data_IF_528811989497
#
_entry.id   IF_528811989497
#
_cell.length_a   1.000
_cell.length_b   1.000
_cell.length_c   1.000
_cell.angle_alpha   90.00
_cell.angle_beta   90.00
_cell.angle_gamma   90.00
#
_symmetry.space_group_name_H-M   'P 1'
#
loop_
_entity.id
_entity.type
_entity.pdbx_description
1 polymer ?
#
# COMPACT_ATOMS: atom_id res chain seq x y z
N UNK A 1 19.08 -13.00 6.82
CA UNK A 1 20.02 -12.62 5.67
C UNK A 1 19.91 -11.16 5.76
N UNK A 2 20.54 -10.42 5.09
CA UNK A 2 20.64 -9.41 5.12
C UNK A 2 19.61 -8.46 4.56
N UNK A 3 19.25 -7.22 4.40
CA UNK A 3 18.07 -6.82 4.07
C UNK A 3 18.39 -6.38 2.64
N UNK A 4 17.63 -7.11 1.73
CA UNK A 4 17.99 -6.66 0.70
C UNK A 4 17.30 -4.76 0.27
N UNK A 5 17.73 -4.39 -1.14
CA UNK A 5 16.97 -3.16 -1.86
C UNK A 5 17.06 -3.05 -2.96
N UNK A 6 16.00 -1.93 -3.33
CA UNK A 6 15.66 -2.62 -4.76
C UNK A 6 16.96 -1.92 -5.90
N UNK A 7 17.08 -2.52 -6.69
CA UNK A 7 18.21 -2.25 -7.62
C UNK A 7 18.31 -1.37 -8.44
N UNK A 8 18.73 -0.04 -8.54
CA UNK A 8 18.80 0.79 -9.73
C UNK A 8 19.08 0.42 -11.08
N UNK A 9 20.19 -0.75 -11.20
CA UNK A 9 20.30 -1.37 -12.66
C UNK A 9 19.22 -2.18 -13.00
N UNK A 10 18.36 -2.49 -12.50
CA UNK A 10 16.76 -3.21 -12.80
C UNK A 10 15.84 -2.51 -13.23
N UNK A 11 16.06 -1.24 -12.72
CA UNK A 11 14.70 -0.08 -12.95
C UNK A 11 15.33 0.81 -13.86
N UNK A 12 16.81 1.47 -14.38
CA UNK A 12 16.73 2.38 -15.23
C UNK A 12 16.48 1.75 -16.66
N UNK A 13 15.91 2.55 -17.33
CA UNK A 13 14.84 3.00 -18.32
C UNK A 13 14.24 1.62 -18.55
N UNK A 14 13.47 0.99 -17.52
CA UNK A 14 12.49 0.28 -17.33
C UNK A 14 11.56 1.13 -17.69
N UNK A 15 10.32 0.79 -18.63
CA UNK A 15 9.23 0.94 -18.61
C UNK A 15 8.18 0.43 -18.02
N UNK A 16 7.39 1.46 -16.78
CA UNK A 16 6.89 0.95 -15.71
C UNK A 16 4.95 1.60 -15.51
N UNK A 17 4.24 1.18 -15.88
CA UNK A 17 2.84 1.71 -15.92
C UNK A 17 2.29 1.23 -14.19
N UNK A 18 1.57 3.07 -13.82
CA UNK A 18 1.28 2.46 -12.45
C UNK A 18 -0.10 2.63 -12.18
N UNK A 19 -1.12 2.12 -11.96
CA UNK A 19 -2.50 2.85 -11.94
C UNK A 19 -3.22 3.00 -10.97
N UNK A 20 -3.62 4.24 -10.41
CA UNK A 20 -3.65 4.74 -8.87
C UNK A 20 -2.29 5.60 -8.89
N UNK A 21 -1.61 6.23 -9.53
CA UNK A 21 -0.54 6.82 -9.05
C UNK A 21 -0.64 7.91 -8.81
N UNK A 22 -1.39 8.83 -8.74
CA UNK A 22 -2.19 10.10 -7.98
C UNK A 22 -2.94 9.97 -6.79
N UNK A 23 -2.83 8.37 -6.09
CA UNK A 23 -2.99 8.11 -4.72
C UNK A 23 -2.05 7.75 -3.80
N UNK A 24 -2.12 7.96 -2.30
CA UNK A 24 -1.01 8.19 -1.61
C UNK A 24 0.24 7.14 -1.59
N UNK A 25 -0.26 6.10 -1.50
CA UNK A 25 0.99 5.03 -2.61
C UNK A 25 1.30 5.03 -3.80
N UNK A 26 0.48 5.29 -4.26
CA UNK A 26 1.15 5.59 -5.90
C UNK A 26 1.89 6.91 -6.18
N UNK A 27 1.58 7.97 -5.52
CA UNK A 27 2.82 9.01 -5.64
C UNK A 27 3.82 8.67 -5.19
N UNK A 28 4.01 8.15 -3.68
CA UNK A 28 5.67 7.65 -2.84
C UNK A 28 6.16 6.33 -4.20
N UNK A 29 5.56 5.35 -4.64
CA UNK A 29 5.91 4.44 -5.65
C UNK A 29 6.81 4.97 -6.63
N UNK A 30 5.53 5.65 -7.71
CA UNK A 30 5.89 6.46 -9.20
C UNK A 30 7.60 7.76 -8.37
N UNK A 31 7.78 8.46 -7.28
CA UNK A 31 8.53 9.10 -6.62
C UNK A 31 9.61 7.86 -7.05
N UNK A 32 9.75 6.69 -5.91
CA UNK A 32 10.74 6.22 -6.48
C UNK A 32 11.08 5.50 -7.26
N UNK A 33 10.24 5.14 -7.59
CA UNK A 33 10.96 3.98 -9.09
C UNK A 33 11.19 4.87 -9.93
N UNK A 34 11.03 6.62 -10.39
CA UNK A 34 11.54 7.93 -11.38
C UNK A 34 13.22 7.88 -10.64
N UNK A 35 13.01 7.70 -9.23
CA UNK A 35 14.35 8.15 -8.47
C UNK A 35 15.44 6.58 -9.05
N UNK A 36 14.91 5.58 -9.15
CA UNK A 36 15.55 4.29 -9.86
C UNK A 36 15.88 4.51 -11.22
N UNK A 37 15.48 5.40 -11.61
CA UNK A 37 15.79 5.99 -13.32
C UNK A 37 14.74 4.60 -14.33
N UNK A 38 13.63 4.56 -13.56
CA UNK A 38 12.23 3.45 -14.73
C UNK A 38 11.96 5.12 -15.15
N UNK A 39 11.53 4.91 -16.66
CA UNK A 39 9.93 5.54 -17.12
C UNK A 39 8.92 5.25 -16.75
N UNK A 40 8.33 5.57 -15.84
CA UNK A 40 6.81 5.90 -15.30
C UNK A 40 5.99 6.69 -16.52
N UNK A 41 4.73 5.33 -16.53
CA UNK A 41 3.48 6.40 -17.03
C UNK A 41 2.38 5.73 -15.97
N UNK A 42 1.95 6.95 -15.55
CA UNK A 42 0.70 7.23 -15.02
C UNK A 42 -0.57 6.91 -15.34
N UNK A 43 -1.61 6.24 -14.60
CA UNK A 43 -3.10 5.80 -14.96
C UNK A 43 -4.03 5.76 -13.86
N UNK A 44 -4.93 7.33 -14.00
CA UNK A 44 -5.35 7.36 -12.83
C UNK A 44 -6.99 8.50 -13.09
N UNK A 45 -7.99 8.36 -12.23
CA UNK A 45 -9.01 9.35 -12.99
C UNK A 45 -8.91 10.77 -12.61
N UNK A 46 -7.68 11.04 -11.95
CA UNK A 46 -7.77 12.62 -12.22
C UNK A 46 -6.91 12.82 -13.58
N UNK A 47 -6.33 12.29 -14.18
CA UNK A 47 -6.09 12.88 -15.38
C UNK A 47 -6.55 11.73 -16.51
N UNK A 48 -7.98 11.46 -16.31
CA UNK A 48 -9.05 10.95 -16.94
C UNK A 48 -8.76 9.66 -17.41
N UNK A 49 -8.33 8.76 -16.94
CA UNK A 49 -7.94 7.20 -16.90
C UNK A 49 -8.78 6.73 -15.79
N UNK A 50 -9.62 5.87 -16.35
CA UNK A 50 -10.58 4.87 -15.45
C UNK A 50 -10.26 3.63 -15.32
N UNK A 51 -10.20 2.70 -13.90
CA UNK A 51 -9.93 1.19 -14.53
C UNK A 51 -11.02 0.78 -14.76
N UNK A 52 -12.20 0.68 -14.41
CA UNK A 52 -13.45 0.77 -14.92
C UNK A 52 -13.45 -0.05 -16.36
N UNK A 53 -13.17 1.46 -17.00
CA UNK A 53 -13.08 1.59 -18.45
C UNK A 53 -12.52 0.57 -19.09
N UNK A 54 -12.36 -0.60 -19.71
CA UNK A 54 -11.77 -1.61 -20.35
C UNK A 54 -11.21 -0.97 -22.04
N UNK A 55 -11.61 0.04 -22.36
CA UNK A 55 -11.28 0.31 -23.45
C UNK A 55 -10.15 1.45 -23.19
N UNK A 56 -10.39 2.45 -22.04
CA UNK A 56 -9.24 3.53 -21.55
C UNK A 56 -8.03 2.20 -21.12
N UNK A 57 -8.26 1.76 -20.29
CA UNK A 57 -7.08 0.80 -19.82
C UNK A 57 -6.37 0.18 -20.89
N UNK A 58 -7.12 -0.80 -22.08
CA UNK A 58 -6.35 -1.64 -23.13
C UNK A 58 -5.46 -0.28 -23.94
N UNK A 59 -6.06 1.47 -24.37
CA UNK A 59 -5.36 2.15 -25.02
C UNK A 59 -3.99 2.27 -23.98
N UNK A 60 -4.18 3.18 -22.43
CA UNK A 60 -3.00 2.86 -21.45
C UNK A 60 -1.95 2.09 -21.94
N UNK A 61 -2.09 0.70 -21.95
CA UNK A 61 -1.19 -0.38 -21.57
C UNK A 61 -0.20 -0.29 -23.26
N UNK A 62 -1.59 -0.50 -24.18
CA UNK A 62 -0.59 -0.02 -25.64
C UNK A 62 0.19 0.77 -26.12
N UNK A 63 -0.46 2.54 -25.52
CA UNK A 63 0.90 3.38 -25.44
C UNK A 63 1.84 3.36 -24.94
N UNK A 64 1.42 3.08 -23.67
CA UNK A 64 3.17 3.04 -22.85
C UNK A 64 3.82 1.63 -22.99
N UNK A 65 3.15 0.81 -23.59
CA UNK A 65 4.13 -1.04 -24.16
C UNK A 65 5.32 -0.86 -22.56
N UNK A 66 4.54 -1.00 -21.25
CA UNK A 66 5.08 -0.98 -19.85
C UNK A 66 5.59 -2.86 -19.91
N UNK A 67 6.79 -2.84 -19.41
CA UNK A 67 7.26 -4.07 -19.01
C UNK A 67 6.74 -4.36 -17.73
N UNK A 68 6.59 -3.76 -16.61
CA UNK A 68 5.57 -3.45 -15.58
C UNK A 68 4.89 -2.83 -15.12
N UNK A 69 3.82 -3.47 -14.72
CA UNK A 69 2.46 -3.31 -14.20
C UNK A 69 2.65 -2.82 -12.46
N UNK A 70 2.19 -1.81 -11.80
CA UNK A 70 1.84 -2.11 -10.62
C UNK A 70 0.79 -1.18 -10.66
N UNK A 71 -0.47 -2.24 -10.24
CA UNK A 71 -1.86 -2.41 -9.91
C UNK A 71 -2.29 -1.21 -8.65
N UNK A 72 -2.00 -0.15 -8.49
CA UNK A 72 -3.04 0.60 -6.76
C UNK A 72 -4.05 1.04 -7.32
N UNK A 73 -4.87 1.23 -8.49
CA UNK A 73 -6.41 1.72 -8.29
C UNK A 73 -7.06 0.80 -7.90
N UNK A 74 -7.67 1.73 -6.66
CA UNK A 74 -8.78 1.25 -5.94
C UNK A 74 -9.48 2.18 -4.81
N UNK A 75 -10.96 1.68 -4.93
CA UNK A 75 -11.51 2.79 -3.79
C UNK A 75 -10.75 1.63 -2.51
N UNK A 76 -10.11 2.84 -1.26
CA UNK A 76 -9.61 2.14 -0.29
C UNK A 76 -9.76 2.74 0.95
N UNK A 77 -11.57 2.51 1.32
CA UNK A 77 -11.75 2.71 2.77
C UNK A 77 -13.17 2.07 2.78
N UNK A 78 -13.38 1.53 4.61
CA UNK A 78 -14.51 0.59 4.26
C UNK A 78 -15.74 1.51 3.94
N UNK A 79 -15.55 3.04 4.77
CA UNK A 79 -16.73 4.06 4.47
C UNK A 79 -17.23 4.45 3.17
N UNK A 80 -16.59 4.61 1.89
CA UNK A 80 -16.82 4.41 0.46
C UNK A 80 -17.26 2.81 0.15
N UNK A 81 -17.05 1.59 0.79
CA UNK A 81 -17.50 0.66 0.78
C UNK A 81 -19.20 0.76 0.46
N UNK A 82 -19.39 0.89 2.62
CA UNK A 82 -20.91 1.02 2.69
C UNK A 82 -21.56 2.56 1.88
N UNK A 83 -20.98 3.62 1.30
CA UNK A 83 -21.53 4.35 0.69
C UNK A 83 -22.18 4.03 -0.61
N UNK A 84 -21.28 3.51 -1.47
CA UNK A 84 -21.66 3.14 -2.82
C UNK A 84 -20.60 1.50 -2.68
N UNK A 85 -21.36 0.28 -2.37
CA UNK A 85 -20.85 -0.74 -2.36
C UNK A 85 -20.53 -1.07 -4.04
N UNK A 86 -21.90 -0.92 -5.28
CA UNK A 86 -21.46 -0.78 -6.43
C UNK A 86 -19.92 -0.06 -7.15
N UNK A 87 -19.72 0.95 -6.69
CA UNK A 87 -18.61 1.02 -7.58
C UNK A 87 -17.60 0.82 -6.86
N UNK A 88 -17.51 0.30 -5.64
CA UNK A 88 -16.55 -0.75 -5.13
C UNK A 88 -15.49 -1.73 -5.81
N UNK A 89 -16.87 -3.16 -5.70
CA UNK A 89 -16.51 -3.94 -7.03
C UNK A 89 -16.67 -3.52 -8.09
N UNK A 90 -16.72 -2.79 -9.39
CA UNK A 90 -16.91 -2.33 -9.91
C UNK A 90 -15.08 -1.42 -10.60
N UNK A 91 -14.93 -0.81 -9.47
CA UNK A 91 -13.20 -0.33 -9.48
C UNK A 91 -12.59 -1.21 -8.86
N UNK A 92 -12.50 -1.79 -7.68
CA UNK A 92 -11.87 -3.11 -7.20
C UNK A 92 -11.79 -4.28 -7.96
N UNK A 93 -12.67 -4.89 -8.49
CA UNK A 93 -12.49 -6.29 -8.97
C UNK A 93 -12.69 -5.86 -10.41
N UNK A 94 -13.64 -5.39 -11.01
CA UNK A 94 -13.62 -5.02 -12.37
C UNK A 94 -12.38 -4.39 -13.31
N UNK A 95 -12.47 -3.65 -12.64
CA UNK A 95 -11.33 -2.72 -13.22
C UNK A 95 -9.80 -3.43 -12.48
N UNK A 96 -9.48 -4.25 -12.08
CA UNK A 96 -8.34 -5.57 -12.01
C UNK A 96 -8.70 -6.44 -13.05
N UNK A 97 -9.71 -7.18 -13.20
CA UNK A 97 -9.90 -7.86 -14.60
C UNK A 97 -9.77 -7.37 -16.01
N UNK A 98 -10.27 -5.55 -16.04
CA UNK A 98 -10.02 -5.05 -17.05
C UNK A 98 -8.45 -4.68 -16.98
N UNK A 99 -7.47 -4.92 -16.06
CA UNK A 99 -5.93 -4.41 -16.25
C UNK A 99 -5.32 -5.64 -16.90
N UNK A 100 -5.61 -6.86 -15.85
CA UNK A 100 -5.33 -7.64 -16.42
C UNK A 100 -5.51 -8.25 -17.99
N UNK A 101 -7.17 -8.36 -17.94
CA UNK A 101 -6.85 -8.93 -19.78
C UNK A 101 -6.27 -7.74 -20.83
N UNK A 102 -5.74 -6.32 -20.36
CA UNK A 102 -5.07 -5.47 -21.31
C UNK A 102 -3.45 -5.86 -21.27
N UNK A 103 -3.08 -6.21 -20.04
CA UNK A 103 -1.87 -7.35 -19.68
C UNK A 103 -2.12 -8.26 -20.73
N UNK A 104 -2.58 -9.06 -20.41
CA UNK A 104 -2.78 -10.50 -21.62
C UNK A 104 -2.80 -10.12 -22.59
N UNK A 105 -3.45 -9.12 -23.23
CA UNK A 105 -3.10 -8.39 -24.62
C UNK A 105 -1.86 -8.17 -25.22
N UNK A 106 -1.18 -7.60 -24.26
CA UNK A 106 0.01 -7.11 -24.05
C UNK A 106 1.44 -7.96 -24.98
N UNK A 107 2.07 -7.67 -25.79
CA UNK A 107 3.49 -8.16 -25.96
C UNK A 107 4.80 -7.54 -25.11
N UNK A 108 4.31 -6.78 -24.60
CA UNK A 108 5.33 -6.08 -23.80
C UNK A 108 5.77 -6.41 -22.15
N UNK A 109 4.59 -6.83 -21.40
CA UNK A 109 4.46 -7.08 -20.01
C UNK A 109 5.38 -8.27 -19.87
N UNK A 110 5.84 -8.40 -18.54
CA UNK A 110 6.26 -9.36 -17.85
C UNK A 110 6.35 -9.42 -16.37
N UNK A 111 5.47 -8.47 -15.77
CA UNK A 111 5.69 -8.24 -14.67
C UNK A 111 4.71 -7.48 -14.12
N UNK A 112 2.94 -8.22 -13.36
CA UNK A 112 2.65 -7.42 -12.68
C UNK A 112 2.30 -7.68 -11.16
N UNK A 113 2.37 -6.63 -10.74
CA UNK A 113 2.14 -6.48 -9.09
C UNK A 113 0.79 -6.08 -8.39
N UNK A 114 -0.21 -6.38 -8.10
CA UNK A 114 -1.69 -6.08 -7.81
C UNK A 114 -2.01 -5.85 -6.42
N UNK A 115 -2.18 -4.66 -5.98
CA UNK A 115 -2.27 -4.28 -4.74
C UNK A 115 -3.55 -4.53 -3.68
N UNK A 116 -3.78 -4.98 -3.04
CA UNK A 116 -4.68 -5.12 -2.45
C UNK A 116 -4.36 -5.11 -1.05
N UNK A 117 -5.21 -5.49 0.42
CA UNK A 117 -5.12 -5.37 1.36
C UNK A 117 -4.90 -6.03 2.13
N UNK A 118 -4.66 -6.42 3.70
CA UNK A 118 -4.43 -7.12 4.81
C UNK A 118 -6.35 -7.63 5.21
N UNK A 119 -7.35 -6.69 4.62
CA UNK A 119 -8.46 -6.71 5.23
C UNK A 119 -8.57 -8.02 3.59
N UNK A 120 -8.44 -8.26 2.97
CA UNK A 120 -8.69 -9.67 2.48
C UNK A 120 -9.08 -10.70 2.64
N UNK A 121 -8.49 -11.49 3.75
CA UNK A 121 -8.52 -11.91 4.49
C UNK A 121 -9.83 -12.14 5.64
N UNK A 122 -10.68 -13.42 5.46
CA UNK A 122 -12.11 -13.82 6.50
C UNK A 122 -11.55 -13.51 7.95
N UNK A 123 -12.20 -13.02 8.80
CA UNK A 123 -12.15 -12.86 9.66
C UNK A 123 -12.81 -13.94 10.95
N UNK A 124 -11.59 -14.89 11.46
CA UNK A 124 -11.98 -15.75 12.09
C UNK A 124 -12.07 -15.25 13.97
N UNK A 125 -11.31 -14.33 14.09
CA UNK A 125 -10.80 -14.15 15.62
C UNK A 125 -9.92 -15.03 15.79
N UNK A 126 -8.64 -14.92 15.09
CA UNK A 126 -7.57 -15.74 15.04
C UNK A 126 -6.36 -14.58 15.97
N UNK A 127 -6.35 -15.67 16.68
CA UNK A 127 -5.04 -15.10 18.03
C UNK A 127 -3.63 -14.87 16.81
N UNK A 128 -3.79 -15.72 15.88
CA UNK A 128 -2.65 -15.32 15.07
C UNK A 128 -2.87 -14.55 13.76
N UNK A 129 -1.12 -13.73 13.49
CA UNK A 129 -1.00 -13.72 12.56
C UNK A 129 -1.86 -13.97 10.98
N UNK A 130 -2.50 -13.45 10.28
CA UNK A 130 -2.63 -14.33 8.90
C UNK A 130 -1.82 -14.45 7.97
N UNK A 131 -1.32 -15.61 7.56
CA UNK A 131 -0.73 -16.23 6.46
C UNK A 131 -1.05 -16.00 4.54
N UNK A 132 -0.21 -15.92 4.17
CA UNK A 132 -0.52 -16.11 2.56
C UNK A 132 -1.62 -16.80 2.00
N UNK A 133 -1.68 -17.97 2.66
CA UNK A 133 -2.66 -19.09 1.80
C UNK A 133 -3.79 -19.45 3.08
N UNK A 134 -4.13 -18.51 4.34
CA UNK A 134 -5.06 -18.31 4.83
C UNK A 134 -6.31 -17.96 3.97
N UNK A 135 -7.69 -18.35 4.26
CA UNK A 135 -8.74 -18.36 3.91
C UNK A 135 -9.20 -16.57 3.68
N UNK A 136 -9.44 -16.14 2.38
CA UNK A 136 -10.05 -14.84 1.76
C UNK A 136 -11.44 -15.07 2.22
N UNK A 137 -11.81 -13.70 2.66
CA UNK A 137 -13.36 -12.99 2.70
C UNK A 137 -13.65 -11.63 3.11
N UNK A 138 -14.57 -11.06 3.83
CA UNK A 138 -14.63 -9.98 3.98
C UNK A 138 -16.27 -9.82 4.63
N UNK A 139 -16.08 -9.11 5.83
CA UNK A 139 -17.29 -8.81 6.31
C UNK A 139 -18.39 -7.27 5.42
N UNK A 140 -17.58 -6.45 5.28
CA UNK A 140 -17.91 -5.55 4.77
C UNK A 140 -17.33 -5.23 3.13
N UNK A 141 -18.73 -4.46 2.35
CA UNK A 141 -17.91 -4.51 0.53
C UNK A 141 -16.86 -4.21 0.20
N UNK A 142 -16.28 -3.28 1.29
CA UNK A 142 -14.63 -2.82 0.99
C UNK A 142 -13.76 -4.21 0.91
N UNK A 143 -13.98 -4.76 2.29
CA UNK A 143 -13.37 -5.86 2.49
C UNK A 143 -13.49 -7.29 1.57
N UNK A 144 -14.23 -7.73 0.89
CA UNK A 144 -15.00 -8.27 0.73
C UNK A 144 -14.51 -7.91 -1.33
N UNK A 145 -14.47 -7.00 -1.67
CA UNK A 145 -14.25 -6.58 -2.86
C UNK A 145 -12.54 -6.98 -3.04
N UNK A 146 -11.52 -6.74 -1.84
CA UNK A 146 -10.45 -7.30 -1.70
C UNK A 146 -9.82 -8.63 -1.99
N UNK A 147 -10.76 -9.19 -1.02
CA UNK A 147 -10.72 -11.04 -1.16
C UNK A 147 -11.21 -11.12 -2.67
N UNK A 148 -12.02 -10.60 -3.39
CA UNK A 148 -12.78 -10.72 -4.77
C UNK A 148 -11.35 -10.42 -5.39
N UNK A 149 -10.57 -9.64 -5.17
CA UNK A 149 -9.93 -9.39 -5.88
C UNK A 149 -8.69 -10.00 -6.27
N UNK A 150 -7.79 -10.36 -5.24
CA UNK A 150 -7.05 -11.54 -4.65
C UNK A 150 -7.83 -12.94 -5.93
N UNK A 151 -9.15 -13.06 -5.92
CA UNK A 151 -9.67 -14.13 -6.80
C UNK A 151 -9.08 -14.21 -8.00
N UNK A 152 -9.73 -12.98 -8.37
CA UNK A 152 -9.29 -12.67 -9.90
C UNK A 152 -7.98 -12.45 -10.31
N UNK A 153 -6.92 -12.29 -9.76
CA UNK A 153 -5.61 -11.75 -9.79
C UNK A 153 -5.27 -13.14 -9.92
N UNK A 154 -5.13 -14.27 -8.92
CA UNK A 154 -4.91 -15.86 -8.45
C UNK A 154 -5.94 -16.51 -10.14
N UNK A 155 -6.88 -16.00 -10.56
CA UNK A 155 -7.43 -17.37 -11.76
C UNK A 155 -6.63 -16.54 -12.87
N UNK A 156 -6.35 -15.00 -13.28
CA UNK A 156 -5.60 -14.76 -13.99
C UNK A 156 -4.00 -15.02 -14.04
N UNK A 157 -3.46 -15.19 -13.14
CA UNK A 157 -1.82 -15.97 -13.31
C UNK A 157 -1.82 -16.67 -13.38
N UNK A 158 -2.79 -17.87 -13.00
CA UNK A 158 -2.51 -19.29 -12.84
C UNK A 158 -3.09 -20.21 -14.11
N UNK A 159 -4.09 -19.54 -14.65
CA UNK A 159 -4.88 -20.24 -15.49
C UNK A 159 -4.40 -19.13 -17.27
N UNK A 160 -3.97 -18.06 -16.95
CA UNK A 160 -4.37 -17.27 -18.25
C UNK A 160 -2.95 -16.64 -19.00
N UNK A 161 -2.06 -16.00 -18.01
CA UNK A 161 -0.97 -15.37 -17.87
C UNK A 161 0.03 -16.05 -17.68
N UNK A 162 0.50 -17.24 -16.89
CA UNK A 162 1.47 -18.05 -16.43
C UNK A 162 2.38 -19.12 -18.04
N UNK A 163 1.16 -19.11 -19.02
CA UNK A 163 1.22 -19.66 -20.06
C UNK A 163 1.57 -18.70 -21.11
N UNK A 164 1.54 -17.18 -20.99
CA UNK A 164 2.18 -16.25 -22.07
C UNK A 164 3.38 -15.73 -21.44
N UNK A 165 4.03 -16.31 -20.28
CA UNK A 165 5.54 -16.34 -19.45
C UNK A 165 5.34 -14.84 -18.32
N UNK A 166 4.31 -14.51 -18.14
CA UNK A 166 4.12 -13.17 -17.75
C UNK A 166 3.38 -13.51 -16.23
N UNK A 167 4.48 -13.35 -15.40
CA UNK A 167 4.49 -13.35 -14.00
C UNK A 167 3.67 -12.27 -12.94
N UNK A 168 2.71 -12.82 -12.31
CA UNK A 168 1.87 -11.61 -11.35
C UNK A 168 1.89 -12.15 -10.29
N UNK A 169 1.99 -11.55 -9.39
CA UNK A 169 1.75 -11.80 -7.71
C UNK A 169 0.64 -10.34 -7.17
N UNK A 170 0.16 -11.08 -6.00
CA UNK A 170 -0.98 -9.80 -5.52
C UNK A 170 0.02 -9.04 -4.01
N UNK A 171 -0.25 -8.05 -3.74
CA UNK A 171 0.49 -7.63 -2.33
C UNK A 171 -0.55 -7.05 -1.42
N UNK A 172 -0.36 -7.75 -0.15
CA UNK A 172 -1.33 -7.53 1.17
C UNK A 172 -0.30 -6.38 2.25
N UNK A 173 -1.06 -5.20 2.80
CA UNK A 173 -0.91 -4.71 3.15
C UNK A 173 -1.37 -4.02 3.90
N UNK A 174 -1.08 -3.76 5.78
CA UNK A 174 -2.18 -3.01 6.33
C UNK A 174 -1.89 -1.42 6.41
N UNK A 175 -2.36 -0.59 7.33
CA UNK A 175 -2.85 0.61 7.54
C UNK A 175 -1.19 1.10 7.30
N UNK A 176 -0.85 2.42 6.34
CA UNK A 176 0.25 2.95 5.96
C UNK A 176 0.12 3.90 6.81
N UNK A 177 1.16 4.77 6.64
CA UNK A 177 1.00 6.22 7.16
C UNK A 177 2.36 6.70 6.35
N UNK A 178 2.49 8.03 6.35
CA UNK A 178 3.25 8.88 5.34
C UNK A 178 3.01 10.06 5.51
N UNK A 179 3.91 10.91 4.65
CA UNK A 179 4.08 12.06 4.43
C UNK A 179 2.71 12.30 2.99
N UNK A 180 2.07 13.29 3.33
CA UNK A 180 0.72 13.65 1.86
C UNK A 180 -0.45 12.87 1.90
N UNK A 181 -0.37 12.13 2.80
CA UNK A 181 -1.96 11.37 2.67
C UNK A 181 -3.27 12.74 3.34
N UNK A 182 -3.93 12.42 2.45
CA UNK A 182 -4.90 13.52 2.84
C UNK A 182 -6.45 12.85 2.66
N UNK A 183 -6.85 11.41 2.70
CA UNK A 183 -7.50 10.68 2.57
C UNK A 183 -8.26 10.76 3.99
N UNK A 184 -9.83 11.58 3.87
CA UNK A 184 -10.89 11.38 5.17
C UNK A 184 -10.86 10.43 5.66
N UNK A 185 -11.23 10.29 7.18
CA UNK A 185 -11.37 9.14 7.65
C UNK A 185 -10.58 8.35 8.07
N UNK A 186 -9.45 8.67 8.00
CA UNK A 186 -7.87 7.80 8.31
C UNK A 186 -7.72 8.18 9.65
N UNK A 187 -6.99 7.97 10.91
CA UNK A 187 -6.57 8.41 11.89
C UNK A 187 -5.28 9.85 11.68
N UNK A 188 -4.30 9.22 10.89
CA UNK A 188 -3.55 10.44 10.88
C UNK A 188 -3.04 11.37 10.07
N UNK A 189 -4.10 11.08 8.78
CA UNK A 189 -4.20 12.61 7.78
C UNK A 189 -5.74 13.13 8.45
N UNK A 190 -6.66 12.72 9.48
CA UNK A 190 -7.19 13.49 10.49
C UNK A 190 -6.80 14.24 11.13
N UNK A 191 -5.96 13.64 11.71
CA UNK A 191 -4.80 14.50 13.17
C UNK A 191 -4.75 15.17 12.62
N UNK A 192 -3.21 15.18 11.17
CA UNK A 192 -2.32 16.39 10.36
C UNK A 192 -3.51 17.74 10.11
N UNK A 193 -4.48 17.12 9.84
CA UNK A 193 -5.90 17.95 9.56
C UNK A 193 -5.68 19.39 10.41
N UNK A 194 -6.21 18.30 11.52
CA UNK A 194 -6.93 19.36 12.70
C UNK A 194 -5.69 19.68 13.21
N UNK A 195 -4.58 19.49 13.63
CA UNK A 195 -3.11 20.12 13.91
C UNK A 195 -3.03 21.47 13.26
N UNK A 196 -2.64 21.12 11.87
CA UNK A 196 -2.63 22.59 10.88
C UNK A 196 -4.02 23.68 10.95
N UNK A 197 -5.15 23.30 10.96
CA UNK A 197 -6.67 24.20 11.44
C UNK A 197 -5.91 24.39 13.24
N UNK A 198 -5.84 23.82 13.77
CA UNK A 198 -5.60 24.32 15.42
C UNK A 198 -7.19 23.86 15.83
N UNK A 199 -7.73 22.36 15.56
CA UNK A 199 -9.14 22.12 15.55
C UNK A 199 -9.09 20.85 16.58
N UNK A 200 -9.66 20.71 17.52
CA UNK A 200 -9.86 19.37 17.79
C UNK A 200 -10.32 18.16 16.95
N UNK A 201 -9.71 17.32 18.08
CA UNK A 201 -9.83 15.46 16.95
C UNK A 201 -10.89 14.96 17.96
N UNK A 202 -11.66 14.48 17.39
CA UNK A 202 -12.29 13.28 18.29
C UNK A 202 -11.70 11.83 17.94
N UNK A 203 -11.01 10.93 18.78
CA UNK A 203 -10.94 9.93 18.40
C UNK A 203 -11.58 8.71 19.19
N UNK A 204 -12.08 7.99 18.19
CA UNK A 204 -13.19 7.01 18.89
C UNK A 204 -12.81 5.13 19.04
N UNK A 205 -11.40 4.98 19.05
CA UNK A 205 -11.05 3.67 19.57
C UNK A 205 -9.97 3.83 20.03
N UNK A 206 -9.70 4.45 21.37
CA UNK A 206 -8.30 4.45 21.35
C UNK A 206 -7.72 3.36 21.87
N UNK A 207 -8.03 1.77 22.63
CA UNK A 207 -7.38 1.15 22.38
C UNK A 207 -7.51 0.32 21.68
N UNK A 208 -7.81 0.33 20.23
CA UNK A 208 -7.40 -0.34 19.40
C UNK A 208 -6.44 -0.56 18.51
N UNK A 209 -6.29 -1.66 18.33
CA UNK A 209 -4.74 -2.21 18.14
C UNK A 209 -4.61 -2.20 16.61
N UNK A 210 -3.51 -1.80 15.72
CA UNK A 210 -3.66 -1.84 14.10
C UNK A 210 -2.36 -2.20 13.56
N UNK A 211 -1.72 -2.56 12.57
CA UNK A 211 -0.34 -2.78 12.63
C UNK A 211 -0.17 -1.87 11.34
N UNK A 212 0.54 -0.76 11.98
CA UNK A 212 0.65 0.78 11.07
C UNK A 212 1.67 0.36 10.66
N UNK A 213 2.47 1.15 9.65
CA UNK A 213 3.77 1.31 9.22
C UNK A 213 3.97 2.03 8.35
N UNK A 214 5.30 2.64 8.24
CA UNK A 214 5.45 3.66 7.17
C UNK A 214 5.23 3.26 5.77
N UNK A 215 4.41 4.14 4.87
CA UNK A 215 4.22 3.76 3.26
C UNK A 215 5.90 3.06 2.49
N UNK A 216 6.83 3.73 2.75
CA UNK A 216 8.17 3.10 2.18
C UNK A 216 8.61 1.63 2.81
N UNK A 217 8.10 1.37 3.64
CA UNK A 217 8.55 0.04 4.16
C UNK A 217 7.69 -0.75 3.43
N UNK A 218 6.64 -1.33 3.38
CA UNK A 218 5.80 -2.32 1.90
C UNK A 218 6.30 -1.63 0.37
N UNK A 219 5.95 -0.77 0.37
CA UNK A 219 6.84 -0.08 -1.21
C UNK A 219 7.79 -0.70 -1.26
N UNK A 220 8.77 -0.91 -1.01
CA UNK A 220 10.13 -1.39 -0.68
C UNK A 220 10.04 -2.94 -1.22
N UNK A 221 9.28 -3.50 -0.15
CA UNK A 221 8.88 -4.80 -0.65
C UNK A 221 8.15 -5.36 -1.80
N UNK A 222 7.17 -4.03 -2.54
CA UNK A 222 7.04 -4.11 -4.16
C UNK A 222 7.82 -4.25 -5.02
N UNK A 223 9.02 -3.23 -4.74
CA UNK A 223 9.46 -3.19 -6.09
C UNK A 223 10.73 -4.32 -5.49
N UNK A 224 11.07 -5.24 -4.73
CA UNK A 224 11.85 -6.24 -4.75
C UNK A 224 10.85 -7.44 -5.54
N UNK A 225 9.71 -7.19 -5.00
CA UNK A 225 9.19 -8.41 -5.47
C UNK A 225 8.98 -8.53 -6.85
N UNK A 226 9.02 -7.38 -7.62
CA UNK A 226 8.92 -7.17 -8.88
C UNK A 226 9.86 -7.52 -9.52
N UNK A 227 11.05 -7.33 -9.22
CA UNK A 227 12.59 -7.78 -9.76
C UNK A 227 12.84 -9.23 -9.39
N UNK A 228 12.37 -9.70 -8.53
CA UNK A 228 12.39 -11.23 -8.20
C UNK A 228 11.59 -11.89 -9.23
N UNK A 229 10.29 -11.62 -9.44
CA UNK A 229 9.42 -11.81 -10.26
C UNK A 229 9.59 -11.77 -11.52
N UNK A 230 10.58 -10.53 -12.26
CA UNK A 230 11.50 -10.87 -13.47
C UNK A 230 11.99 -12.27 -13.88
N UNK A 231 12.82 -12.76 -12.99
CA UNK A 231 13.60 -13.64 -13.24
C UNK A 231 13.12 -15.14 -13.14
N UNK A 232 12.60 -14.96 -11.42
CA UNK A 232 12.03 -16.17 -11.10
C UNK A 232 10.40 -16.29 -10.94
N UNK A 233 9.58 -16.85 -11.88
CA UNK A 233 8.31 -17.31 -11.84
C UNK A 233 7.70 -17.70 -10.40
N UNK A 234 8.55 -18.94 -9.77
CA UNK A 234 7.79 -19.27 -8.62
C UNK A 234 7.45 -18.39 -7.15
N UNK A 235 7.53 -17.03 -7.51
CA UNK A 235 7.47 -15.73 -6.74
C UNK A 235 6.04 -15.27 -6.97
N UNK A 236 5.23 -15.91 -8.08
CA UNK A 236 4.54 -15.59 -8.71
C UNK A 236 3.12 -16.18 -7.46
N UNK A 237 2.92 -15.23 -6.32
CA UNK A 237 1.70 -15.88 -5.60
C UNK A 237 1.27 -14.55 -4.62
N UNK A 238 0.41 -14.53 -3.57
CA UNK A 238 0.36 -13.87 -2.50
C UNK A 238 0.98 -13.28 -1.70
N UNK A 239 1.61 -12.02 -1.22
CA UNK A 239 2.48 -11.53 -0.38
C UNK A 239 2.05 -10.84 0.71
N UNK A 240 2.29 -10.86 1.73
CA UNK A 240 2.20 -10.20 3.51
C UNK A 240 3.15 -9.07 3.46
N UNK A 241 3.13 -8.05 4.00
CA UNK A 241 3.79 -6.81 4.25
C UNK A 241 3.57 -6.28 5.16
N UNK A 242 3.53 -6.33 6.60
CA UNK A 242 3.06 -6.19 7.96
C UNK A 242 4.11 -5.77 8.20
N UNK A 243 4.02 -5.16 9.27
CA UNK A 243 5.01 -4.73 10.57
C UNK A 243 5.43 -5.96 11.65
N UNK A 244 6.47 -5.76 12.46
CA UNK A 244 6.71 -7.13 13.43
C UNK A 244 5.93 -6.78 14.43
N UNK A 245 5.23 -7.83 15.20
CA UNK A 245 4.49 -7.79 16.54
C UNK A 245 4.52 -6.94 17.05
N UNK A 246 5.73 -6.68 17.94
CA UNK A 246 6.29 -5.44 19.00
C UNK A 246 5.81 -3.70 18.06
N UNK A 247 5.90 -4.20 16.69
CA UNK A 247 4.93 -2.66 16.31
C UNK A 247 3.46 -2.87 16.85
N UNK A 248 2.92 -3.31 17.23
CA UNK A 248 1.50 -3.06 17.30
C UNK A 248 1.52 -2.35 18.52
N UNK A 249 0.95 -1.08 18.34
CA UNK A 249 0.33 -0.09 19.36
C UNK A 249 -0.81 0.38 19.29
N UNK A 250 -2.01 0.66 20.53
CA UNK A 250 -2.87 1.06 20.52
C UNK A 250 -3.03 2.58 20.13
N UNK A 251 -4.16 3.15 19.41
CA UNK A 251 -4.15 4.14 18.55
C UNK A 251 -4.12 5.24 19.71
N UNK A 252 -4.45 5.20 20.75
CA UNK A 252 -4.09 7.06 21.98
C UNK A 252 -2.23 6.72 22.29
N UNK A 253 -1.71 5.58 22.00
CA UNK A 253 -0.10 5.46 21.85
C UNK A 253 0.15 6.05 20.68
N UNK A 254 -0.41 5.99 19.13
CA UNK A 254 0.22 6.95 18.35
C UNK A 254 -0.27 8.46 18.23
N UNK A 255 -1.76 8.43 18.42
CA UNK A 255 -1.70 9.46 19.09
C UNK A 255 -0.57 10.48 19.62
N UNK A 256 -0.48 10.18 21.34
CA UNK A 256 0.16 10.68 22.24
C UNK A 256 2.09 10.64 21.45
N UNK A 257 2.17 9.80 20.80
CA UNK A 257 3.83 10.04 19.85
C UNK A 257 3.67 10.92 19.09
N UNK A 258 1.92 11.38 17.94
CA UNK A 258 2.75 12.57 17.15
C UNK A 258 1.80 13.77 17.91
N UNK A 259 1.43 13.94 19.21
CA UNK A 259 0.96 15.00 20.30
C UNK A 259 2.52 15.57 20.64
N UNK A 260 3.58 14.53 20.99
CA UNK A 260 4.88 14.63 21.17
C UNK A 260 6.15 15.43 20.56
N UNK A 261 5.59 15.27 19.04
CA UNK A 261 6.46 15.67 18.18
C UNK A 261 5.68 17.17 17.38
N UNK A 262 4.53 17.21 17.31
CA UNK A 262 3.76 18.50 16.77
C UNK A 262 4.16 19.72 17.57
N UNK A 263 4.56 20.61 17.12
CA UNK A 263 5.48 21.81 18.32
C UNK A 263 3.73 22.42 18.51
N UNK A 264 3.60 22.52 19.80
CA UNK A 264 2.26 23.22 20.06
C UNK A 264 1.10 21.91 20.48
N UNK A 265 1.48 20.80 20.15
CA UNK A 265 0.73 19.68 20.86
C UNK A 265 -0.52 19.26 19.87
N UNK A 266 -1.05 18.68 20.11
CA UNK A 266 -2.54 18.16 19.64
C UNK A 266 -3.67 18.52 20.47
N UNK A 267 -4.97 19.26 20.29
CA UNK A 267 -5.91 18.78 20.76
C UNK A 267 -7.00 17.70 20.60
N UNK A 268 -6.98 16.43 21.57
CA UNK A 268 -7.60 15.47 20.93
C UNK A 268 -8.27 14.60 22.18
N UNK A 269 -9.93 14.60 22.30
CA UNK A 269 -10.72 13.59 22.62
C UNK A 269 -10.94 12.46 22.67
N UNK A 270 -10.94 11.75 23.86
CA UNK A 270 -11.56 10.32 23.12
C UNK A 270 -12.60 10.38 23.94
N UNK A 271 -13.44 9.71 23.30
CA UNK A 271 -15.15 9.09 22.56
C UNK A 271 -14.99 7.84 24.16
N UNK A 272 -15.91 8.31 24.79
CA UNK A 272 -16.27 7.81 25.90
C UNK A 272 -16.88 6.06 25.51
N UNK A 273 -17.43 6.00 24.62
CA UNK A 273 -17.98 4.84 24.24
C UNK A 273 -17.67 4.41 22.45
N UNK A 274 -16.56 3.54 22.34
CA UNK A 274 -16.94 2.94 20.92
C UNK A 274 -18.45 2.49 20.25
N UNK A 275 -18.79 4.09 18.72
CA UNK A 275 -19.93 3.96 18.49
C UNK A 275 -20.18 2.84 17.22
N UNK A 276 -19.21 2.04 16.78
CA UNK A 276 -19.46 1.28 15.81
C UNK A 276 -18.19 -0.27 15.99
N UNK A 277 -18.91 -1.29 15.96
CA UNK A 277 -18.19 -3.02 16.04
C UNK A 277 -16.57 -2.61 15.81
N UNK A 278 -15.80 -2.34 16.10
CA UNK A 278 -14.77 -2.52 15.22
C UNK A 278 -13.85 -4.09 14.94
N UNK A 279 -14.20 -4.26 13.81
CA UNK A 279 -13.43 -6.10 13.48
C UNK A 279 -12.09 -5.98 13.96
N UNK A 280 -12.30 -6.74 14.81
CA UNK A 280 -10.80 -7.23 15.34
C UNK A 280 -9.29 -7.08 13.67
N UNK A 281 -8.86 -6.91 14.12
CA UNK A 281 -7.58 -6.46 12.80
C UNK A 281 -7.36 -7.38 12.49
N UNK A 282 -7.03 -7.94 10.96
CA UNK A 282 -5.98 -8.87 10.79
C UNK A 282 -4.62 -8.17 10.88
N UNK A 283 -3.90 -9.02 11.59
CA UNK A 283 -2.56 -9.01 11.83
C UNK A 283 -2.04 -9.95 10.46
N UNK A 284 -1.10 -9.33 9.74
CA UNK A 284 -0.82 -9.79 8.66
C UNK A 284 1.15 -11.01 9.30
N UNK A 285 1.21 -12.53 8.75
CA UNK A 285 2.79 -12.53 8.74
C UNK A 285 3.31 -12.38 7.72
N UNK A 286 4.45 -11.83 7.33
CA UNK A 286 5.73 -10.89 6.79
C UNK A 286 6.50 -12.25 6.55
N UNK A 287 6.51 -13.48 7.66
CA UNK A 287 7.80 -14.19 7.02
C UNK A 287 8.41 -14.51 5.87
N UNK A 288 7.19 -14.66 5.19
CA UNK A 288 7.71 -15.33 3.47
C UNK A 288 8.06 -14.04 2.77
N UNK A 289 7.87 -12.79 3.16
CA UNK A 289 8.73 -11.53 2.23
C UNK A 289 10.08 -11.38 2.97
N UNK A 290 10.27 -11.68 4.74
CA UNK A 290 11.51 -11.95 4.99
C UNK A 290 12.88 -12.64 5.08
N UNK A 291 11.89 -13.94 4.61
CA UNK A 291 12.67 -15.46 4.41
C UNK A 291 13.19 -15.60 3.02
N UNK A 292 12.32 -14.95 1.94
CA UNK A 292 12.67 -15.72 0.52
C UNK A 292 12.90 -14.14 -0.63
N UNK A 293 12.19 -12.87 -0.15
CA UNK A 293 12.38 -11.43 -0.90
C UNK A 293 13.60 -11.31 0.81
N UNK A 294 14.27 -11.60 1.38
CA UNK A 294 15.07 -10.69 2.33
C UNK A 294 14.64 -9.03 2.54
N UNK A 295 13.11 -9.01 2.59
CA UNK A 295 12.68 -8.02 3.13
C UNK A 295 12.68 -7.79 4.50
N UNK A 296 12.89 -6.41 4.76
CA UNK A 296 13.11 -5.87 6.28
C UNK A 296 11.89 -4.65 6.31
N UNK A 297 11.60 -4.37 7.21
CA UNK A 297 10.81 -3.36 7.39
C UNK A 297 12.10 -2.04 8.33
N UNK A 298 12.63 -1.34 7.56
CA UNK A 298 13.83 -0.76 8.43
C UNK A 298 13.40 0.56 9.52
N UNK A 299 12.26 1.05 9.28
CA UNK A 299 11.13 1.91 9.94
C UNK A 299 10.53 0.97 10.91
N UNK A 300 10.27 0.96 12.44
CA UNK A 300 9.71 0.86 13.45
C UNK A 300 8.34 1.66 13.57
N UNK A 301 7.30 1.90 14.10
CA UNK A 301 6.37 2.85 14.26
C UNK A 301 6.62 3.80 15.17
N UNK A 302 7.60 3.88 15.87
CA UNK A 302 7.63 5.08 16.25
C UNK A 302 8.55 6.28 15.26
N UNK A 303 9.55 5.33 14.45
CA UNK A 303 10.24 6.11 13.28
C UNK A 303 9.24 6.87 11.92
N UNK A 304 8.28 5.73 11.96
CA UNK A 304 7.23 5.75 10.71
C UNK A 304 6.14 6.68 11.07
N UNK A 305 6.11 7.34 12.42
CA UNK A 305 5.16 8.08 13.29
C UNK A 305 5.97 9.81 12.89
N UNK A 306 7.40 9.95 13.22
CA UNK A 306 8.13 10.62 13.33
C UNK A 306 9.34 11.53 12.12
N UNK A 307 9.06 10.52 11.24
CA UNK A 307 8.98 10.91 9.97
C UNK A 307 7.55 11.27 9.05
N UNK A 308 7.16 10.92 9.28
CA UNK A 308 5.35 11.45 8.92
C UNK A 308 4.67 13.17 9.55
N UNK A 309 5.36 13.28 11.06
CA UNK A 309 5.33 14.57 11.34
C UNK A 309 6.24 15.51 10.41
N UNK A 310 7.49 15.08 11.03
CA UNK A 310 9.16 15.91 9.95
C UNK A 310 8.26 16.37 8.49
N UNK A 311 7.77 15.47 7.79
CA UNK A 311 6.89 15.81 6.25
C UNK A 311 6.59 16.65 6.27
N UNK A 312 5.54 16.45 7.56
CA UNK A 312 4.07 17.48 7.13
C UNK A 312 4.28 18.89 7.89
N UNK A 313 5.44 19.07 8.45
CA UNK A 313 5.99 19.90 9.37
C UNK A 313 6.78 21.12 8.47
N UNK A 314 7.00 20.22 7.53
CA UNK A 314 8.82 20.86 6.64
C UNK A 314 7.48 20.98 5.39
N UNK A 315 6.14 20.61 5.37
CA UNK A 315 5.69 21.06 4.03
C UNK A 315 5.09 22.37 4.41
N UNK A 316 4.30 22.52 5.96
CA UNK A 316 3.79 23.46 6.12
C UNK A 316 4.55 24.70 6.39
N UNK A 317 6.01 24.59 6.11
CA UNK A 317 6.60 25.61 6.27
C UNK A 317 7.43 25.65 5.26
N UNK A 318 6.32 25.49 4.03
CA UNK A 318 7.30 25.67 2.64
C UNK A 318 7.67 24.99 1.73
N UNK A 319 8.27 23.76 2.20
CA UNK A 319 8.95 22.95 1.37
C UNK A 319 8.46 21.93 0.60
N UNK A 320 9.11 21.74 -0.64
CA UNK A 320 8.33 20.84 -1.48
C UNK A 320 8.33 19.36 -1.23
N UNK A 321 6.69 18.82 -2.03
CA UNK A 321 6.55 17.59 -1.25
C UNK A 321 7.06 16.60 -1.99
N UNK A 322 7.91 16.88 -3.39
CA UNK A 322 8.91 15.73 -3.92
C UNK A 322 10.38 15.64 -3.25
N UNK A 323 10.55 16.87 -2.84
CA UNK A 323 11.54 16.64 -2.65
C UNK A 323 12.16 16.19 -0.98
N UNK A 324 10.99 16.61 -0.06
CA UNK A 324 10.56 16.08 1.43
C UNK A 324 10.58 14.22 0.96
N UNK A 325 9.92 13.89 -0.03
CA UNK A 325 9.53 12.56 -0.03
C UNK A 325 10.61 11.61 -0.64
N UNK A 326 11.50 12.48 -1.85
CA UNK A 326 12.79 11.80 -1.71
C UNK A 326 13.80 11.37 -0.85
N UNK A 327 13.73 12.98 -0.02
CA UNK A 327 14.86 13.03 1.37
C UNK A 327 14.25 11.54 1.87
N UNK A 328 13.31 11.55 2.54
CA UNK A 328 12.50 10.41 3.12
C UNK A 328 13.10 8.74 2.15
N UNK A 329 12.99 8.84 0.93
CA UNK A 329 13.19 7.37 0.15
C UNK A 329 14.99 7.21 0.52
N UNK A 330 16.04 8.73 0.08
CA UNK A 330 17.32 8.33 0.22
C UNK A 330 17.44 7.67 1.88
N UNK A 331 17.01 8.26 2.79
CA UNK A 331 17.29 8.05 4.37
C UNK A 331 16.35 6.56 4.63
N UNK A 332 15.70 6.05 3.89
CA UNK A 332 14.84 4.72 4.02
C UNK A 332 15.46 3.46 3.67
N UNK A 333 16.39 3.82 2.66
CA UNK A 333 17.57 3.69 1.68
C UNK A 333 18.76 3.41 2.32
N UNK A 334 18.89 3.90 3.33
CA UNK A 334 20.58 4.01 3.53
C UNK A 334 20.23 3.66 5.14
N UNK A 335 19.25 3.09 5.95
CA UNK A 335 18.94 2.85 6.78
C UNK A 335 19.79 1.24 6.67
N UNK A 336 20.82 0.39 7.47
CA UNK A 336 20.78 -0.78 7.94
C UNK A 336 19.94 -1.65 8.66
N UNK A 337 19.44 -2.79 8.20
CA UNK A 337 18.36 -3.63 8.85
C UNK A 337 19.29 -3.53 10.97
N UNK A 338 18.22 -3.25 11.94
CA UNK A 338 18.81 -3.33 12.42
C UNK A 338 19.47 -4.74 13.22
N UNK A 339 20.67 -5.23 13.50
CA UNK A 339 20.81 -6.34 13.66
C UNK A 339 19.55 -7.51 14.98
N UNK A 340 19.41 -8.65 14.15
CA UNK A 340 18.89 -9.49 14.81
C UNK A 340 18.92 -9.70 16.37
N UNK A 341 17.86 -9.42 17.37
CA UNK A 341 18.57 -10.23 18.82
C UNK A 341 19.06 -11.22 18.70
#
# INVERSE_FOLDING_TARGET
MPRALPDPAFWAGRRVLVTGHTGFKGRWLTLWLRALGAEVTGFSRRDGGDVSDAGAVRAAVAASRPEVVFHLAGLATVQLGYADPAAVYTVNVVGTANVLQAVRESDSVRVVVGVTSDKCYLDQGSEWAYREDDRLGGYDPYSSSKAAQELVIAAFRDSILAARGIAVASVRAGNVIGGGDRTPGRLVPDLVRAALAGEPLEVRAPAARRPWQHVLNPLEGYLLLAQRLADDPTFATGWNFGPEEEDSHPVEWIVERMRSRWPGGLDVRYAEQPTVHEAAIPRVDSTRARTRLGWRSPWDLAAAIDMTVEWHLAHRDGRDEQALSLEQIERHGAMTAPAAP
#
